data_IF_308157880625
#
_entry.id   IF_308157880625
#
_cell.length_a   1.000
_cell.length_b   1.000
_cell.length_c   1.000
_cell.angle_alpha   90.00
_cell.angle_beta   90.00
_cell.angle_gamma   90.00
#
_symmetry.space_group_name_H-M   'P 1'
#
loop_
_entity.id
_entity.type
_entity.pdbx_description
1 polymer ?
#
# COMPACT_ATOMS: atom_id res chain seq x y z
N UNK A 1 -5.36 -6.67 14.91
CA UNK A 1 -6.17 -7.00 15.24
C UNK A 1 -6.53 -7.33 14.93
N UNK A 2 -5.66 -7.26 15.17
CA UNK A 2 -6.61 -7.41 14.84
C UNK A 2 -6.66 -7.59 14.98
N UNK A 3 -6.70 -7.52 15.29
CA UNK A 3 -7.16 -8.29 15.15
C UNK A 3 -7.34 -8.10 15.05
N UNK A 4 -7.35 -8.07 15.78
CA UNK A 4 -7.68 -8.01 15.55
C UNK A 4 -8.59 -8.77 15.30
N UNK A 5 -8.43 -8.30 15.56
CA UNK A 5 -8.91 -9.06 14.49
C UNK A 5 -8.87 -8.77 15.56
N UNK A 6 -9.33 -9.64 15.01
CA UNK A 6 -10.06 -10.04 15.28
C UNK A 6 -10.66 -10.34 15.03
N UNK A 7 -10.46 -10.81 15.30
CA UNK A 7 -11.07 -11.61 15.23
C UNK A 7 -11.27 -11.41 15.18
N UNK A 8 -11.23 -11.32 14.92
CA UNK A 8 -11.65 -12.31 14.44
C UNK A 8 -12.30 -12.95 14.28
N UNK A 9 -12.24 -13.00 14.26
CA UNK A 9 -12.86 -13.93 14.55
C UNK A 9 -12.83 -14.33 13.98
N UNK A 10 -13.18 -14.49 13.91
CA UNK A 10 -13.90 -15.18 13.69
C UNK A 10 -13.60 -15.80 13.38
N UNK A 11 -13.52 -16.29 13.09
CA UNK A 11 -13.83 -17.08 12.81
C UNK A 11 -13.77 -17.23 12.73
N UNK A 12 -13.82 -17.97 12.85
CA UNK A 12 -14.13 -18.53 12.78
C UNK A 12 -14.73 -18.93 12.51
N UNK A 13 -15.90 -20.22 13.16
CA UNK A 13 -15.04 -20.93 12.48
C UNK A 13 -13.55 -20.07 12.73
N UNK A 14 -12.90 -20.60 12.79
CA UNK A 14 -11.77 -19.63 12.98
C UNK A 14 -10.55 -19.58 12.15
N UNK A 15 -10.98 -19.14 11.07
CA UNK A 15 -10.00 -18.46 9.53
C UNK A 15 -9.70 -17.06 10.13
N UNK A 16 -8.59 -16.95 9.47
CA UNK A 16 -8.29 -15.54 9.30
C UNK A 16 -8.13 -15.33 8.13
N UNK A 17 -8.20 -14.00 8.15
CA UNK A 17 -7.92 -13.60 6.31
C UNK A 17 -6.80 -12.00 6.33
N UNK A 18 -6.09 -11.87 5.81
CA UNK A 18 -5.66 -10.66 5.65
C UNK A 18 -6.52 -9.17 5.40
N UNK A 19 -5.96 -7.83 5.48
CA UNK A 19 -6.67 -7.09 5.51
C UNK A 19 -7.44 -7.45 4.10
N UNK A 20 -8.68 -6.68 3.73
CA UNK A 20 -8.86 -6.68 2.61
C UNK A 20 -9.55 -8.05 2.09
N UNK A 21 -8.76 -9.02 2.54
CA UNK A 21 -9.24 -10.41 1.93
C UNK A 21 -10.60 -10.98 1.67
N UNK A 22 -11.28 -11.28 0.76
CA UNK A 22 -12.75 -11.78 0.92
C UNK A 22 -13.59 -11.09 1.07
N UNK A 23 -13.72 -9.23 0.48
CA UNK A 23 -13.94 -8.39 0.00
C UNK A 23 -15.16 -8.83 -0.80
N UNK A 24 -14.64 -8.74 -2.20
CA UNK A 24 -15.21 -9.08 -3.21
C UNK A 24 -15.58 -10.77 -3.84
N UNK A 25 -16.23 -10.67 -4.80
CA UNK A 25 -16.82 -11.90 -5.68
C UNK A 25 -16.37 -12.33 -7.02
N UNK A 26 -15.85 -10.65 -7.28
CA UNK A 26 -15.19 -10.77 -8.72
C UNK A 26 -13.53 -10.74 -8.54
N UNK A 27 -13.21 -10.43 -10.29
CA UNK A 27 -11.34 -10.13 -10.07
C UNK A 27 -11.10 -8.95 -10.14
N UNK A 28 -10.28 -8.49 -10.44
CA UNK A 28 -9.38 -7.14 -10.74
C UNK A 28 -8.03 -6.91 -10.88
N UNK A 29 -8.29 -6.23 -11.85
CA UNK A 29 -6.63 -6.22 -12.19
C UNK A 29 -5.93 -5.07 -12.07
N UNK A 30 -4.68 -4.62 -11.64
CA UNK A 30 -3.85 -3.97 -11.53
C UNK A 30 -2.96 -3.20 -12.50
N UNK A 31 -2.89 -2.31 -12.99
CA UNK A 31 -2.06 -1.75 -13.74
C UNK A 31 -1.50 0.08 -14.11
N UNK A 32 -0.31 0.15 -14.86
CA UNK A 32 -0.10 1.32 -14.98
C UNK A 32 0.05 2.03 -13.69
N UNK A 33 1.34 1.13 -12.77
CA UNK A 33 1.84 2.12 -11.90
C UNK A 33 2.42 3.12 -12.38
N UNK A 34 2.48 4.48 -11.83
CA UNK A 34 3.08 5.71 -12.39
C UNK A 34 3.34 6.29 -11.24
N UNK A 35 5.06 6.78 -10.75
CA UNK A 35 5.53 7.62 -9.78
C UNK A 35 5.86 8.99 -10.14
N UNK A 36 5.55 10.10 -9.84
CA UNK A 36 5.35 11.35 -10.61
C UNK A 36 6.45 11.68 -10.47
N UNK A 37 7.62 11.60 -9.17
CA UNK A 37 8.69 12.15 -8.95
C UNK A 37 9.56 11.03 -8.14
N UNK A 38 10.61 10.19 -8.88
CA UNK A 38 11.37 9.02 -7.90
C UNK A 38 12.02 9.61 -7.61
N UNK A 39 12.62 10.81 -7.35
CA UNK A 39 13.67 11.24 -6.17
C UNK A 39 13.22 12.34 -6.02
N UNK A 40 13.24 12.88 -4.65
CA UNK A 40 12.63 14.07 -3.75
C UNK A 40 14.00 14.46 -2.56
N UNK A 41 13.57 14.86 -2.19
CA UNK A 41 14.12 15.73 -1.14
C UNK A 41 13.64 15.04 0.68
N UNK A 42 14.09 15.15 1.26
CA UNK A 42 13.67 14.73 2.51
C UNK A 42 12.26 15.04 3.07
N UNK A 43 12.29 16.80 2.66
CA UNK A 43 10.88 17.44 2.77
C UNK A 43 9.87 17.02 1.68
N UNK A 44 10.43 15.79 0.70
CA UNK A 44 9.30 16.36 -0.52
C UNK A 44 8.59 15.23 -0.09
N UNK A 45 7.63 15.54 -1.37
CA UNK A 45 6.28 14.46 -0.99
C UNK A 45 6.48 13.59 -2.64
N UNK A 46 5.80 12.64 -2.36
CA UNK A 46 5.52 11.07 -3.68
C UNK A 46 4.24 11.15 -3.95
N UNK A 47 4.03 11.41 -5.21
CA UNK A 47 2.47 10.89 -5.74
C UNK A 47 2.81 9.88 -6.30
N UNK A 48 1.41 9.08 -6.45
CA UNK A 48 1.73 8.02 -7.00
C UNK A 48 0.09 7.71 -7.50
N UNK A 49 0.52 6.71 -8.75
CA UNK A 49 -1.16 6.58 -9.56
C UNK A 49 -0.66 4.92 -10.19
N UNK A 50 -2.63 4.44 -10.06
CA UNK A 50 -2.40 2.99 -10.76
C UNK A 50 -3.38 2.79 -10.83
N UNK A 51 -3.95 2.51 -11.57
CA UNK A 51 -5.28 1.85 -12.57
C UNK A 51 -5.66 0.12 -12.04
N UNK A 52 -7.03 0.10 -10.97
CA UNK A 52 -7.37 -1.05 -11.01
C UNK A 52 -8.66 -1.20 -11.65
N UNK A 53 -9.11 -2.15 -12.75
CA UNK A 53 -10.13 -2.60 -13.35
C UNK A 53 -10.97 -3.88 -13.27
N UNK A 54 -12.26 -4.14 -12.86
CA UNK A 54 -13.05 -4.89 -12.63
C UNK A 54 -12.72 -5.84 -13.91
N UNK A 55 -12.24 -7.25 -13.42
CA UNK A 55 -12.40 -8.17 -14.98
C UNK A 55 -13.29 -9.01 -14.79
N UNK A 56 -14.28 -9.53 -13.96
CA UNK A 56 -14.91 -10.26 -13.15
C UNK A 56 -16.49 -10.29 -14.13
N UNK A 57 -17.29 -10.65 -13.49
CA UNK A 57 -18.82 -10.32 -13.90
C UNK A 57 -19.54 -10.03 -13.44
N UNK A 58 -19.39 -9.86 -12.32
CA UNK A 58 -20.58 -9.09 -11.67
C UNK A 58 -19.52 -7.78 -10.89
N UNK A 59 -20.07 -6.71 -10.42
CA UNK A 59 -19.98 -5.48 -9.58
C UNK A 59 -19.05 -5.97 -8.22
N UNK A 60 -18.19 -5.42 -7.91
CA UNK A 60 -17.37 -5.66 -6.48
C UNK A 60 -16.57 -4.39 -6.16
N UNK A 61 -16.31 -4.78 -4.99
CA UNK A 61 -15.33 -3.83 -4.39
C UNK A 61 -14.08 -4.30 -3.71
N UNK A 62 -13.69 -3.04 -3.76
CA UNK A 62 -11.88 -3.39 -3.32
C UNK A 62 -10.99 -2.62 -2.96
N UNK A 63 -10.43 -2.81 -1.70
CA UNK A 63 -9.71 -2.47 -0.62
C UNK A 63 -8.66 -2.29 -1.31
N UNK A 64 -8.08 -1.25 -1.89
CA UNK A 64 -7.03 -1.11 -2.94
C UNK A 64 -5.69 -0.55 -2.26
N UNK A 65 -4.66 -0.92 -1.45
CA UNK A 65 -3.74 -0.63 -0.30
C UNK A 65 -2.49 -0.52 -0.85
N UNK A 66 -1.75 0.45 -0.19
CA UNK A 66 -0.24 0.85 -0.70
C UNK A 66 0.38 0.66 0.90
N UNK A 67 1.50 -0.01 0.45
CA UNK A 67 2.97 -0.65 1.50
C UNK A 67 3.85 0.31 1.01
N UNK A 68 4.77 0.66 2.21
CA UNK A 68 6.15 1.22 1.77
C UNK A 68 6.89 0.29 2.72
N UNK A 69 8.08 0.19 2.02
CA UNK A 69 9.27 -0.90 2.58
C UNK A 69 10.44 0.58 2.37
N UNK A 70 11.03 0.85 3.69
CA UNK A 70 12.98 1.43 3.66
C UNK A 70 14.00 0.21 3.32
N UNK A 71 14.45 0.74 1.88
CA UNK A 71 14.94 -0.55 1.71
C UNK A 71 16.62 -0.46 2.43
N UNK A 72 16.67 0.96 3.07
CA UNK A 72 18.26 1.15 3.62
C UNK A 72 17.76 2.22 4.77
N UNK A 73 18.09 1.41 5.94
CA UNK A 73 17.36 2.36 7.32
C UNK A 73 18.31 2.36 8.11
N UNK A 74 18.63 3.33 9.35
CA UNK A 74 19.28 2.96 10.47
C UNK A 74 18.77 2.02 11.17
N UNK A 75 17.69 1.54 11.38
CA UNK A 75 17.51 0.84 12.32
C UNK A 75 17.04 -0.36 10.73
N UNK A 76 17.25 -1.72 12.15
CA UNK A 76 16.87 -2.64 11.36
C UNK A 76 15.83 -3.50 11.44
N UNK A 77 15.01 -2.60 10.07
CA UNK A 77 13.59 -2.94 9.78
C UNK A 77 13.51 -3.30 8.50
N UNK A 78 12.94 -4.43 7.86
CA UNK A 78 12.86 -4.31 6.70
C UNK A 78 11.13 -4.71 6.39
N UNK A 79 10.08 -4.59 7.18
CA UNK A 79 8.74 -5.04 6.76
C UNK A 79 8.38 -3.90 6.19
N UNK A 80 7.19 -4.38 5.06
CA UNK A 80 6.13 -3.44 4.37
C UNK A 80 5.63 -2.77 5.42
N UNK A 81 5.08 -1.86 5.65
CA UNK A 81 3.88 -1.07 6.28
C UNK A 81 3.21 -0.55 5.60
N UNK A 82 2.03 -0.72 5.87
CA UNK A 82 0.42 -0.03 5.36
C UNK A 82 0.70 1.78 5.50
N UNK A 83 0.38 2.07 4.09
CA UNK A 83 0.75 3.81 4.65
C UNK A 83 -0.68 4.34 3.96
N UNK A 84 -1.41 3.15 3.18
CA UNK A 84 -2.80 4.23 2.65
C UNK A 84 -3.43 3.08 2.39
N UNK A 85 -4.99 3.29 1.96
CA UNK A 85 -5.53 2.46 1.26
C UNK A 85 -6.94 2.85 0.81
N UNK A 86 -7.68 3.26 -0.30
CA UNK A 86 -8.69 3.61 -0.99
C UNK A 86 -9.88 2.24 -0.90
N UNK A 87 -11.33 1.92 -0.68
CA UNK A 87 -11.82 1.55 -0.52
C UNK A 87 -12.73 1.80 -2.37
N UNK A 88 -13.13 1.29 -3.07
CA UNK A 88 -13.74 1.64 -4.46
C UNK A 88 -15.07 0.44 -4.69
N UNK A 89 -15.90 0.97 -6.08
CA UNK A 89 -16.80 0.17 -5.83
C UNK A 89 -16.81 0.47 -7.71
N UNK A 90 -16.75 -1.05 -8.29
CA UNK A 90 -16.52 -1.06 -9.65
C UNK A 90 -17.23 -1.86 -10.77
N UNK A 91 -18.17 -1.91 -11.27
CA UNK A 91 -19.16 -2.39 -12.51
C UNK A 91 -17.95 -3.23 -13.09
N UNK A 92 -18.35 -4.44 -13.68
CA UNK A 92 -17.78 -5.55 -14.26
C UNK A 92 -17.22 -4.32 -15.78
N UNK A 93 -16.00 -4.53 -16.12
CA UNK A 93 -15.51 -4.02 -17.00
C UNK A 93 -15.14 -2.54 -16.69
N UNK A 94 -15.24 -1.74 -15.57
CA UNK A 94 -14.88 -0.64 -15.55
C UNK A 94 -13.57 -0.73 -14.67
N UNK A 95 -12.88 0.89 -15.01
CA UNK A 95 -11.41 0.89 -13.97
C UNK A 95 -11.52 2.39 -13.78
N UNK A 96 -10.94 2.18 -13.13
CA UNK A 96 -10.77 3.79 -12.15
C UNK A 96 -8.86 3.71 -11.59
N UNK A 97 -8.94 5.01 -11.79
CA UNK A 97 -7.71 5.76 -11.55
C UNK A 97 -7.47 6.11 -10.18
N UNK A 98 -6.18 5.31 -9.63
CA UNK A 98 -6.29 5.59 -7.88
C UNK A 98 -4.71 6.36 -7.79
N UNK A 99 -4.70 7.40 -6.55
CA UNK A 99 -3.50 7.86 -6.30
C UNK A 99 -3.58 8.18 -4.84
N UNK A 100 -2.02 7.57 -4.55
CA UNK A 100 -2.03 7.81 -3.36
C UNK A 100 -0.67 8.93 -3.05
N UNK A 101 -0.35 9.89 -2.16
CA UNK A 101 0.25 10.78 -1.72
C UNK A 101 0.97 10.14 -0.41
N UNK A 102 2.61 10.17 -0.19
CA UNK A 102 3.38 9.76 0.56
C UNK A 102 4.36 10.95 0.72
N UNK A 103 3.60 11.70 2.21
CA UNK A 103 4.20 12.61 3.02
C UNK A 103 5.55 12.32 3.63
N UNK A 104 6.03 13.28 3.76
CA UNK A 104 7.57 13.44 5.05
C UNK A 104 6.87 12.43 6.54
N UNK A 105 5.67 12.51 6.76
CA UNK A 105 5.03 11.74 8.16
C UNK A 105 4.99 10.33 7.49
N UNK A 106 4.83 10.08 6.26
CA UNK A 106 5.00 8.29 5.78
C UNK A 106 6.42 7.96 5.86
N UNK A 107 7.20 8.72 5.35
CA UNK A 107 8.54 7.97 5.17
C UNK A 107 9.34 8.22 6.38
N UNK A 108 9.18 8.91 6.99
CA UNK A 108 10.11 9.29 8.86
C UNK A 108 10.09 7.97 9.50
N UNK A 109 11.28 7.88 10.40
CA UNK A 109 11.11 7.03 11.08
C UNK A 109 11.68 7.70 12.50
N UNK A 110 11.47 7.17 13.99
CA UNK A 110 11.94 7.40 14.81
C UNK A 110 13.41 6.57 14.95
N UNK A 111 14.93 7.65 15.28
CA UNK A 111 16.38 6.79 15.14
C UNK A 111 16.42 6.86 16.48
N UNK A 112 17.56 6.38 16.82
CA UNK A 112 18.05 5.51 18.51
C UNK A 112 18.19 7.21 19.12
N UNK A 113 18.48 8.07 18.51
CA UNK A 113 18.08 9.16 19.17
C UNK A 113 16.82 9.73 19.54
N UNK A 114 15.78 8.98 19.62
CA UNK A 114 14.21 9.27 19.25
C UNK A 114 13.82 10.79 18.48
N UNK A 115 14.57 10.74 17.74
CA UNK A 115 13.96 11.70 16.88
C UNK A 115 13.11 11.46 15.51
N UNK A 116 12.32 12.42 15.21
CA UNK A 116 11.72 11.84 14.10
C UNK A 116 11.87 12.60 12.99
N UNK A 117 13.12 11.19 11.78
CA UNK A 117 13.48 11.75 10.64
C UNK A 117 13.07 10.84 9.41
N UNK A 118 13.37 11.85 8.42
CA UNK A 118 13.21 11.17 7.21
C UNK A 118 14.86 10.78 6.49
N UNK A 119 15.01 9.58 6.74
CA UNK A 119 16.50 9.41 5.68
C UNK A 119 16.51 9.27 4.51
N UNK A 120 17.65 9.76 3.64
CA UNK A 120 18.11 9.61 2.24
C UNK A 120 18.41 8.37 2.10
N UNK A 121 18.03 7.47 0.58
CA UNK A 121 17.69 6.10 0.63
C UNK A 121 16.60 5.93 -0.64
N UNK A 122 16.64 4.79 -0.74
CA UNK A 122 15.65 4.07 -1.64
C UNK A 122 14.66 3.28 -1.04
N UNK A 123 13.36 3.63 -1.11
CA UNK A 123 12.01 2.61 -1.06
C UNK A 123 11.12 2.51 -2.13
N UNK A 124 10.77 1.25 -1.29
CA UNK A 124 10.01 0.32 -2.38
C UNK A 124 8.51 0.28 -2.49
N UNK A 125 7.01 0.83 -2.65
CA UNK A 125 6.28 0.92 -2.92
C UNK A 125 5.98 -0.41 -3.42
N UNK A 126 4.67 -0.92 -3.05
CA UNK A 126 3.92 -1.78 -3.14
C UNK A 126 2.10 -1.79 -2.90
N UNK A 127 2.03 -2.19 -4.06
CA UNK A 127 0.08 -1.86 -4.56
C UNK A 127 -0.39 -3.29 -4.68
N UNK A 128 -1.28 -3.14 -3.91
CA UNK A 128 -2.10 -4.94 -3.22
C UNK A 128 -3.97 -4.71 -3.13
N UNK A 129 -4.09 -5.56 -3.48
CA UNK A 129 -5.50 -6.48 -2.53
C UNK A 129 -5.11 -6.74 -1.22
N UNK A 130 -4.25 -6.86 -0.49
CA UNK A 130 -3.97 -7.37 0.85
C UNK A 130 -1.86 -7.29 0.51
N UNK A 131 -1.35 -7.69 1.89
CA UNK A 131 -0.34 -7.31 2.66
C UNK A 131 0.59 -8.82 1.64
N UNK A 132 -0.45 -10.22 1.22
CA UNK A 132 -0.19 -11.13 0.64
C UNK A 132 -0.86 -10.91 -0.93
N UNK A 133 -1.15 -10.30 -1.21
CA UNK A 133 -1.43 -10.18 -2.58
C UNK A 133 -1.01 -9.25 -3.31
N UNK A 134 0.21 -8.89 -3.37
CA UNK A 134 0.94 -7.80 -4.24
C UNK A 134 0.85 -7.27 -5.34
N UNK A 135 0.54 -6.54 -6.08
CA UNK A 135 0.56 -6.68 -7.62
C UNK A 135 1.12 -6.18 -8.23
N UNK A 136 1.58 -4.45 -7.80
CA UNK A 136 2.30 -3.70 -8.30
C UNK A 136 3.40 -3.17 -7.25
N UNK A 137 4.76 -2.83 -7.90
CA UNK A 137 5.99 -2.43 -6.94
C UNK A 137 6.54 -1.87 -7.84
N UNK A 138 6.88 -0.45 -7.14
CA UNK A 138 7.63 0.31 -7.82
C UNK A 138 8.49 1.05 -7.02
N UNK A 139 10.06 1.93 -7.03
CA UNK A 139 10.81 2.34 -6.16
C UNK A 139 10.75 3.80 -6.43
N UNK A 140 11.49 4.51 -5.53
CA UNK A 140 11.59 6.19 -5.66
C UNK A 140 12.79 5.88 -4.48
N UNK A 141 13.53 7.05 -4.54
CA UNK A 141 15.03 7.64 -3.67
C UNK A 141 14.51 9.09 -3.11
N UNK A 142 15.15 9.22 -1.92
CA UNK A 142 14.85 10.28 -0.90
C UNK A 142 16.83 10.83 -1.22
N UNK A 143 16.86 11.62 -1.59
CA UNK A 143 17.98 12.44 -1.41
C UNK A 143 18.42 13.63 -0.46
N UNK A 144 19.16 13.55 -0.18
CA UNK A 144 19.99 14.68 1.37
C UNK A 144 19.81 16.04 0.79
#
# INVERSE_FOLDING_TARGET
DTDRSRGLGDVYKRQLYPFGYGLSYTTFAYSDLNIENPVIGTQGSVRLSCKVKNTGDVAGDEIVQLYLRDEVSSVTTYVKVLRGFERIHLLPGEEKQIEFILTPQDLGLWNKDNHFVVEPGRFTVMVGASSEDIRLKGEFEVKD
#
